data_IF_125881234252
#
_entry.id   IF_125881234252
#
_cell.length_a   1.000
_cell.length_b   1.000
_cell.length_c   1.000
_cell.angle_alpha   90.00
_cell.angle_beta   90.00
_cell.angle_gamma   90.00
#
_symmetry.space_group_name_H-M   'P 1'
#
loop_
_entity.id
_entity.type
_entity.pdbx_description
1 polymer ?
#
# COMPACT_ATOMS: atom_id res chain seq x y z
N UNK A 1 62.88 19.77 23.15
CA UNK A 1 61.27 20.22 21.64
C UNK A 1 60.60 18.98 21.41
N UNK A 2 59.23 19.17 21.96
CA UNK A 2 58.63 17.67 21.39
C UNK A 2 57.47 18.26 21.26
N UNK A 3 56.65 18.04 20.32
CA UNK A 3 55.52 18.52 19.42
C UNK A 3 54.51 18.04 20.34
N UNK A 4 53.31 19.46 20.18
CA UNK A 4 51.51 19.09 20.65
C UNK A 4 51.39 18.77 18.76
N UNK A 5 50.60 17.71 18.70
CA UNK A 5 49.73 17.41 18.32
C UNK A 5 48.21 17.66 18.35
N UNK A 6 47.64 18.71 18.15
CA UNK A 6 46.06 19.08 18.69
C UNK A 6 45.63 17.78 17.78
N UNK A 7 44.42 17.16 18.26
CA UNK A 7 43.07 16.26 17.89
C UNK A 7 41.78 16.70 18.46
N UNK A 8 41.26 17.55 17.84
CA UNK A 8 40.09 17.85 17.32
C UNK A 8 39.57 16.68 16.70
N UNK A 9 38.36 16.03 17.77
CA UNK A 9 37.45 15.31 17.22
C UNK A 9 36.33 15.79 17.11
N UNK A 10 36.15 15.90 15.60
CA UNK A 10 34.57 16.72 15.71
C UNK A 10 33.38 15.56 15.13
N UNK A 11 32.55 15.10 16.60
CA UNK A 11 32.01 14.23 16.43
C UNK A 11 30.32 15.03 15.52
N UNK A 12 30.69 14.48 13.93
CA UNK A 12 29.78 14.56 13.19
C UNK A 12 28.36 13.44 13.55
N UNK A 13 27.81 14.18 14.21
CA UNK A 13 26.20 13.25 14.86
C UNK A 13 25.20 13.79 13.53
N UNK A 14 25.40 12.48 12.83
CA UNK A 14 24.92 12.31 11.35
C UNK A 14 23.60 11.61 12.52
N UNK A 15 22.40 12.91 12.69
CA UNK A 15 21.15 12.54 13.16
C UNK A 15 20.48 11.92 11.60
N UNK A 16 19.68 10.37 11.24
CA UNK A 16 18.96 10.51 10.68
C UNK A 16 17.86 10.90 10.36
N UNK A 17 17.69 12.19 9.54
CA UNK A 17 16.18 12.79 8.88
C UNK A 17 15.66 11.90 8.36
N UNK A 18 14.63 11.17 9.08
CA UNK A 18 13.33 10.25 9.33
C UNK A 18 12.38 11.80 8.99
N UNK A 19 12.41 11.36 7.50
CA UNK A 19 11.20 12.86 6.73
C UNK A 19 10.30 12.10 7.69
N UNK A 20 9.32 13.02 8.38
CA UNK A 20 8.12 12.32 9.15
C UNK A 20 6.79 11.62 7.88
N UNK A 21 6.82 10.96 8.12
CA UNK A 21 5.90 10.00 7.47
C UNK A 21 4.66 11.10 7.33
N UNK A 22 4.02 11.43 6.04
CA UNK A 22 2.73 12.59 6.01
C UNK A 22 1.96 10.94 7.01
N UNK A 23 0.59 12.00 7.27
CA UNK A 23 -0.43 11.67 8.04
C UNK A 23 -1.16 11.03 7.10
N UNK A 24 -1.24 10.88 5.52
CA UNK A 24 -1.41 10.16 4.88
C UNK A 24 -0.41 8.98 4.63
N UNK A 25 0.77 8.30 4.63
CA UNK A 25 1.32 7.56 4.79
C UNK A 25 0.83 6.66 6.34
N UNK A 26 0.29 7.05 7.53
CA UNK A 26 0.00 6.53 8.35
C UNK A 26 -1.44 6.02 7.90
N UNK A 27 -2.10 6.57 7.14
CA UNK A 27 -3.16 5.75 6.61
C UNK A 27 -3.28 4.55 5.91
N UNK A 28 -2.28 4.32 4.96
CA UNK A 28 -1.46 2.77 4.67
C UNK A 28 -1.66 2.10 6.14
N UNK A 29 -0.82 2.29 7.14
CA UNK A 29 -0.81 1.47 7.96
C UNK A 29 -2.08 0.99 9.09
N UNK A 30 -3.17 2.08 9.04
CA UNK A 30 -4.01 2.23 9.18
C UNK A 30 -4.89 0.95 8.75
N UNK A 31 -4.82 1.14 7.77
CA UNK A 31 -5.20 0.03 6.43
C UNK A 31 -5.09 -1.59 6.30
N UNK A 32 -3.62 -1.61 6.74
CA UNK A 32 -3.23 -2.48 6.57
C UNK A 32 -3.29 -3.61 8.08
N UNK A 33 -3.31 -2.85 9.46
CA UNK A 33 -3.86 -3.25 10.69
C UNK A 33 -5.21 -3.90 10.03
N UNK A 34 -6.21 -3.05 9.56
CA UNK A 34 -7.84 -3.67 9.77
C UNK A 34 -7.60 -4.84 8.52
N UNK A 35 -6.88 -4.84 7.24
CA UNK A 35 -7.33 -5.88 6.56
C UNK A 35 -6.25 -6.98 6.77
N UNK A 36 -5.47 -7.35 7.88
CA UNK A 36 -4.30 -8.29 8.25
C UNK A 36 -4.93 -9.15 9.46
N UNK A 37 -6.37 -8.50 10.05
CA UNK A 37 -6.68 -8.63 11.13
C UNK A 37 -8.60 -9.24 10.28
N UNK A 38 -8.75 -9.04 9.47
CA UNK A 38 -9.62 -9.22 8.53
C UNK A 38 -10.09 -10.78 7.68
N UNK A 39 -10.98 -11.42 8.22
CA UNK A 39 -11.22 -12.94 7.36
C UNK A 39 -12.07 -12.37 6.39
N UNK A 40 -11.09 -13.10 5.14
CA UNK A 40 -12.31 -12.30 3.70
C UNK A 40 -12.40 -13.76 2.86
N UNK A 41 -13.43 -13.76 2.73
CA UNK A 41 -14.27 -15.05 1.77
C UNK A 41 -14.35 -14.39 0.61
N UNK A 42 -14.37 -15.38 -0.88
CA UNK A 42 -14.20 -15.66 -2.38
C UNK A 42 -15.82 -15.05 -2.40
N UNK A 43 -15.92 -14.37 -2.99
CA UNK A 43 -17.26 -13.53 -3.33
C UNK A 43 -17.69 -14.29 -4.76
N UNK A 44 -17.29 -13.87 -5.64
CA UNK A 44 -17.36 -13.86 -7.13
C UNK A 44 -15.43 -14.14 -7.47
N UNK A 45 -15.44 -14.89 -8.10
CA UNK A 45 -14.36 -15.08 -9.42
C UNK A 45 -14.52 -15.25 -10.73
N UNK A 46 -13.80 -14.09 -11.65
CA UNK A 46 -14.42 -14.46 -13.04
C UNK A 46 -12.74 -14.41 -13.61
N UNK A 47 -12.94 -14.84 -14.91
CA UNK A 47 -11.92 -14.61 -15.59
C UNK A 47 -10.62 -13.42 -15.74
N UNK A 48 -11.11 -12.16 -14.90
CA UNK A 48 -10.04 -11.12 -15.21
C UNK A 48 -10.51 -10.55 -13.43
N UNK A 49 -11.46 -10.67 -12.86
CA UNK A 49 -11.75 -10.34 -11.80
C UNK A 49 -12.49 -11.31 -10.34
N UNK A 50 -11.91 -10.85 -9.41
CA UNK A 50 -12.43 -11.61 -8.01
C UNK A 50 -12.51 -10.44 -6.93
N UNK A 51 -14.09 -10.74 -6.32
CA UNK A 51 -14.42 -10.38 -5.27
C UNK A 51 -14.26 -11.06 -4.13
N UNK A 52 -14.19 -10.40 -2.87
CA UNK A 52 -14.00 -10.73 -1.56
C UNK A 52 -15.05 -10.08 -0.69
N UNK A 53 -15.30 -10.39 0.35
CA UNK A 53 -15.98 -9.89 1.31
C UNK A 53 -15.40 -10.25 2.74
N UNK A 54 -15.54 -9.29 3.83
CA UNK A 54 -15.53 -9.94 5.15
C UNK A 54 -16.51 -10.48 5.92
N UNK A 55 -16.18 -10.80 6.68
CA UNK A 55 -16.78 -12.19 7.12
C UNK A 55 -18.58 -11.52 7.97
N UNK A 56 -18.23 -9.80 8.42
CA UNK A 56 -19.28 -8.94 8.82
C UNK A 56 -19.88 -8.32 7.46
N UNK A 57 -19.00 -8.55 6.38
CA UNK A 57 -19.77 -8.13 5.16
C UNK A 57 -19.21 -6.08 5.34
N UNK A 58 -18.86 -5.32 6.06
CA UNK A 58 -18.28 -4.65 6.08
C UNK A 58 -17.08 -3.74 5.66
N UNK A 59 -16.22 -4.95 5.12
CA UNK A 59 -15.06 -5.11 3.76
C UNK A 59 -15.31 -5.57 2.56
N UNK A 60 -15.32 -5.35 1.49
CA UNK A 60 -15.30 -5.52 0.12
C UNK A 60 -14.26 -4.97 -0.50
N UNK A 61 -13.21 -6.16 -1.62
CA UNK A 61 -12.39 -5.86 -2.01
C UNK A 61 -12.58 -6.76 -3.51
N UNK A 62 -12.19 -5.95 -4.51
CA UNK A 62 -11.95 -6.58 -5.83
C UNK A 62 -10.88 -6.15 -6.28
N UNK A 63 -10.20 -7.72 -6.83
CA UNK A 63 -9.31 -7.64 -7.03
C UNK A 63 -9.66 -7.88 -8.89
N UNK A 64 -8.68 -6.85 -9.50
CA UNK A 64 -9.24 -6.67 -10.90
C UNK A 64 -7.92 -6.72 -11.89
N UNK A 65 -7.71 -7.30 -13.00
CA UNK A 65 -6.37 -7.26 -13.72
C UNK A 65 -6.78 -6.14 -14.60
N UNK A 66 -5.74 -5.22 -15.07
CA UNK A 66 -5.64 -4.44 -15.82
C UNK A 66 -6.13 -4.58 -17.42
N UNK A 67 -6.95 -3.87 -17.86
CA UNK A 67 -7.23 -4.11 -19.51
C UNK A 67 -6.49 -3.74 -19.84
N UNK A 68 -6.48 -4.23 -21.84
CA UNK A 68 -5.70 -3.86 -22.60
C UNK A 68 -5.57 -2.40 -22.73
N UNK A 69 -6.08 -0.97 -22.71
CA UNK A 69 -5.96 0.39 -22.50
C UNK A 69 -5.35 0.79 -21.04
N UNK A 70 -5.39 0.27 -19.90
CA UNK A 70 -4.81 0.06 -18.68
C UNK A 70 -3.36 -0.32 -19.01
N UNK A 71 -3.31 -1.38 -19.64
CA UNK A 71 -1.57 -1.59 -19.57
C UNK A 71 -1.05 -1.16 -20.69
N UNK A 72 -1.54 -1.48 -21.64
CA UNK A 72 -0.25 -0.62 -22.68
C UNK A 72 -0.47 1.02 -22.32
N UNK A 73 -1.31 1.49 -21.69
CA UNK A 73 -1.44 2.90 -21.63
C UNK A 73 -0.89 3.63 -20.14
N UNK A 74 -0.69 2.80 -19.34
CA UNK A 74 -0.16 3.17 -18.05
C UNK A 74 0.63 2.05 -17.58
N UNK A 75 0.86 1.35 -18.19
CA UNK A 75 1.70 0.40 -17.23
C UNK A 75 1.03 0.07 -16.54
N UNK A 76 -0.15 -0.33 -16.56
CA UNK A 76 -0.94 -0.86 -15.21
C UNK A 76 -0.90 -2.32 -15.16
N UNK A 77 -0.86 -3.18 -14.05
CA UNK A 77 -0.72 -4.93 -14.29
C UNK A 77 -2.51 -5.27 -13.55
N UNK A 78 -2.08 -4.96 -12.19
CA UNK A 78 -3.35 -5.25 -11.49
C UNK A 78 -3.88 -3.60 -10.54
N UNK A 79 -4.89 -3.76 -10.26
CA UNK A 79 -5.60 -3.02 -9.67
C UNK A 79 -6.40 -3.75 -8.39
N UNK A 80 -6.53 -3.59 -6.67
CA UNK A 80 -7.04 -3.76 -5.93
C UNK A 80 -7.45 -2.90 -5.33
N UNK A 81 -9.21 -3.13 -5.49
CA UNK A 81 -10.37 -1.93 -5.21
C UNK A 81 -10.72 -2.19 -3.57
N UNK A 82 -11.16 -1.66 -3.04
CA UNK A 82 -11.06 -2.34 -1.41
C UNK A 82 -12.15 -0.75 -0.65
N UNK A 83 -13.34 -1.36 -0.63
CA UNK A 83 -14.56 -0.53 0.26
C UNK A 83 -14.39 -0.71 1.90
N UNK A 84 -14.61 -0.02 2.43
CA UNK A 84 -14.60 0.13 4.04
C UNK A 84 -16.09 0.69 4.64
N UNK A 85 -17.58 0.07 4.51
CA UNK A 85 -18.23 0.23 4.84
C UNK A 85 -19.09 0.00 6.24
N UNK A 86 -18.42 0.43 7.40
CA UNK A 86 -18.52 0.12 8.62
C UNK A 86 -19.58 1.36 9.28
N UNK A 87 -19.98 0.87 10.61
CA UNK A 87 -21.07 2.32 11.24
C UNK A 87 -20.01 3.47 11.62
N UNK A 88 -18.57 2.85 11.90
CA UNK A 88 -17.81 3.87 12.69
C UNK A 88 -17.46 5.05 11.39
N UNK A 89 -16.96 4.27 10.44
CA UNK A 89 -16.35 5.42 9.05
C UNK A 89 -16.28 4.03 8.03
N UNK A 90 -16.36 5.17 6.77
CA UNK A 90 -17.11 5.00 5.44
C UNK A 90 -15.93 5.52 4.72
N UNK A 91 -15.28 4.73 3.76
CA UNK A 91 -13.79 4.98 3.37
C UNK A 91 -13.55 3.89 2.23
N UNK A 92 -12.34 3.75 1.41
CA UNK A 92 -11.95 3.06 0.99
C UNK A 92 -10.58 3.03 0.58
N UNK A 93 -10.00 2.56 -0.23
CA UNK A 93 -8.53 2.35 -0.66
C UNK A 93 -8.72 1.87 -2.66
N UNK A 94 -8.30 2.51 -3.18
CA UNK A 94 -8.04 2.04 -4.64
C UNK A 94 -6.46 1.67 -4.83
N UNK A 95 -5.99 0.94 -4.97
CA UNK A 95 -4.35 0.56 -4.50
C UNK A 95 -3.96 0.18 -6.45
N UNK A 96 -2.80 0.68 -7.39
CA UNK A 96 -2.65 0.29 -8.64
C UNK A 96 -1.08 -0.04 -8.77
N UNK A 97 -0.88 -1.53 -9.09
CA UNK A 97 0.33 -1.82 -9.02
C UNK A 97 0.80 -2.04 -11.07
N UNK A 98 1.77 -1.48 -10.91
CA UNK A 98 1.88 -0.85 -12.09
C UNK A 98 3.25 -2.43 -12.62
N UNK A 99 3.55 -2.52 -13.84
CA UNK A 99 4.64 -3.08 -14.30
C UNK A 99 6.03 -3.01 -13.61
N UNK A 100 6.35 -1.70 -13.04
CA UNK A 100 7.64 -1.19 -12.37
C UNK A 100 6.92 -1.90 -10.87
N UNK A 101 7.32 -2.90 -10.17
CA UNK A 101 7.70 -3.43 -9.13
C UNK A 101 7.51 -1.84 -7.64
N UNK A 102 8.41 -1.48 -8.05
CA UNK A 102 8.83 -0.62 -7.05
C UNK A 102 7.83 1.07 -7.02
N UNK A 103 7.03 1.15 -8.29
CA UNK A 103 6.12 1.96 -8.15
C UNK A 103 4.41 0.89 -8.11
N UNK A 104 4.20 1.64 -6.80
CA UNK A 104 3.03 1.25 -6.21
C UNK A 104 1.85 2.82 -5.94
N UNK A 105 0.70 2.99 -6.55
CA UNK A 105 -0.29 4.00 -6.42
C UNK A 105 -1.26 3.22 -5.57
N UNK A 106 -1.69 4.65 -4.56
CA UNK A 106 -3.33 4.56 -3.46
C UNK A 106 -3.45 5.64 -3.70
N UNK A 107 -4.74 5.57 -3.66
CA UNK A 107 -5.68 6.52 -3.90
C UNK A 107 -6.31 6.15 -2.41
N UNK A 108 -6.89 7.24 -1.95
CA UNK A 108 -7.65 7.22 -0.99
C UNK A 108 -9.25 7.74 -1.05
N UNK A 109 -9.89 6.66 -1.28
CA UNK A 109 -11.92 7.15 -1.51
C UNK A 109 -12.01 8.03 -0.44
N UNK A 110 -12.39 9.08 -1.34
CA UNK A 110 -13.55 10.48 -1.23
C UNK A 110 -12.35 11.20 -0.38
N UNK A 111 -11.01 11.33 -1.15
CA UNK A 111 -10.05 11.92 -0.56
C UNK A 111 -9.43 12.45 -2.24
N UNK A 112 -8.76 13.79 -2.28
CA UNK A 112 -7.81 14.30 -3.47
C UNK A 112 -6.81 13.66 -2.92
N UNK A 113 -6.40 12.88 -2.34
CA UNK A 113 -5.03 12.18 -1.93
C UNK A 113 -4.69 11.53 -2.52
N UNK A 114 -3.56 11.39 -3.98
CA UNK A 114 -2.82 9.98 -4.22
C UNK A 114 -1.52 10.27 -3.00
N UNK A 115 -1.23 9.18 -2.60
CA UNK A 115 -0.22 8.51 -2.20
C UNK A 115 0.77 7.50 -3.08
N UNK A 116 2.13 8.18 -3.20
CA UNK A 116 3.20 7.12 -3.97
C UNK A 116 3.81 6.13 -3.79
N UNK A 117 3.99 4.57 -2.95
CA UNK A 117 4.54 4.62 -2.04
C UNK A 117 6.25 4.14 -2.69
N UNK A 118 6.77 4.93 -2.15
CA UNK A 118 8.31 5.17 -2.59
C UNK A 118 9.16 4.50 -1.13
N UNK A 119 9.19 4.23 -0.15
CA UNK A 119 9.98 3.63 0.96
C UNK A 119 9.36 2.42 0.47
N UNK A 120 10.93 1.66 0.93
CA UNK A 120 10.66 0.12 0.85
C UNK A 120 9.83 -0.73 1.68
N UNK A 121 9.46 -0.12 3.20
CA UNK A 121 8.19 -0.94 3.80
C UNK A 121 7.44 -0.64 3.58
N UNK A 122 6.56 0.71 2.47
CA UNK A 122 5.40 0.81 2.16
C UNK A 122 4.88 0.06 0.92
N UNK A 123 6.17 -0.35 0.06
CA UNK A 123 6.07 -1.06 -1.27
C UNK A 123 5.73 -2.70 -1.19
N UNK A 124 6.69 -3.31 0.19
CA UNK A 124 6.51 -4.47 1.15
C UNK A 124 5.48 -4.64 0.96
N UNK A 125 4.75 -3.68 1.96
CA UNK A 125 3.43 -3.98 2.92
C UNK A 125 1.98 -4.09 1.44
N UNK A 126 2.24 -3.32 0.51
CA UNK A 126 1.24 -2.98 -0.59
C UNK A 126 1.50 -4.70 -1.22
N UNK A 127 2.75 -5.29 -1.80
CA UNK A 127 3.33 -6.22 -2.23
C UNK A 127 2.65 -7.51 -1.74
N UNK A 128 2.29 -7.40 -0.27
CA UNK A 128 2.00 -7.97 0.56
C UNK A 128 0.78 -8.58 0.26
N UNK A 129 -0.45 -7.30 0.60
CA UNK A 129 -1.65 -7.69 0.12
C UNK A 129 -1.76 -8.04 -1.33
N UNK A 130 -1.38 -7.65 -2.24
CA UNK A 130 -1.73 -8.35 -3.71
C UNK A 130 -1.22 -10.08 -3.73
N UNK A 131 -0.11 -10.12 -3.21
CA UNK A 131 0.35 -12.25 -2.44
C UNK A 131 -1.03 -12.39 -2.13
N UNK A 132 -1.46 -11.90 -0.45
CA UNK A 132 -2.79 -12.78 0.20
C UNK A 132 -3.71 -12.89 -0.86
N UNK A 133 -4.22 -11.29 -1.10
CA UNK A 133 -5.88 -11.56 -2.26
C UNK A 133 -5.53 -12.33 -3.30
N UNK A 134 -4.37 -12.32 -4.30
CA UNK A 134 -4.22 -13.53 -4.54
C UNK A 134 -4.04 -14.56 -4.30
N UNK A 135 -3.92 -15.07 -3.01
CA UNK A 135 -3.86 -16.50 -2.76
C UNK A 135 -5.11 -17.24 -1.69
N UNK A 136 -6.18 -16.13 -1.97
CA UNK A 136 -7.29 -16.67 -1.71
C UNK A 136 -8.00 -17.22 -2.51
N UNK A 137 -7.82 -17.48 -3.78
CA UNK A 137 -8.39 -17.77 -4.99
C UNK A 137 -7.72 -18.87 -5.19
N UNK A 138 -8.24 -20.13 -4.94
CA UNK A 138 -8.06 -21.43 -5.13
C UNK A 138 -8.23 -21.95 -6.48
#
# INVERSE_FOLDING_TARGET
>A
MRKMFFLIVTVSILIPLSAPASTEQLGIGVFDYIISRTDFNVETCEAYSCKYVSTDKTIKMELRRANLAEHNGKDLNFLLDIDFNSKLFESGLLVRYYNDKDLIRVFIKKSSITIEATRRDEITTLQSWLKTVLSLVK
#
